data_IF_664080638791
#
_entry.id   IF_664080638791
#
_cell.length_a   1.000
_cell.length_b   1.000
_cell.length_c   1.000
_cell.angle_alpha   90.00
_cell.angle_beta   90.00
_cell.angle_gamma   90.00
#
_symmetry.space_group_name_H-M   'P 1'
#
loop_
_entity.id
_entity.type
_entity.pdbx_description
1 polymer ?
#
# COMPACT_ATOMS: atom_id res chain seq x y z
N UNK A 1 -26.30 18.56 -7.94
CA UNK A 1 -27.01 17.59 -8.85
C UNK A 1 -28.08 16.53 -8.05
N UNK A 2 -29.72 17.21 -8.00
CA UNK A 2 -30.48 16.55 -7.21
C UNK A 2 -30.20 14.90 -7.66
N UNK A 3 -30.30 14.42 -6.83
CA UNK A 3 -30.31 12.89 -6.77
C UNK A 3 -31.82 12.53 -7.33
N UNK A 4 -31.92 11.20 -8.79
CA UNK A 4 -33.03 11.10 -9.16
C UNK A 4 -34.05 10.70 -7.95
N UNK A 5 -34.09 10.16 -6.68
CA UNK A 5 -35.10 10.29 -5.55
C UNK A 5 -35.39 11.35 -5.18
N UNK A 6 -35.02 12.41 -4.90
CA UNK A 6 -34.75 13.50 -4.49
C UNK A 6 -35.76 14.36 -5.55
N UNK A 7 -35.70 14.26 -6.55
CA UNK A 7 -36.48 14.72 -7.94
C UNK A 7 -38.05 14.18 -7.58
N UNK A 8 -37.88 12.63 -7.58
CA UNK A 8 -38.96 12.42 -7.52
C UNK A 8 -40.01 12.87 -6.36
N UNK A 9 -39.56 13.33 -4.83
CA UNK A 9 -39.87 13.14 -3.68
C UNK A 9 -40.23 14.79 -4.18
N UNK A 10 -39.67 15.44 -4.44
CA UNK A 10 -39.94 16.86 -4.60
C UNK A 10 -41.18 17.25 -5.87
N UNK A 11 -41.22 16.65 -6.65
CA UNK A 11 -42.71 16.18 -7.83
C UNK A 11 -43.71 15.89 -7.09
N UNK A 12 -43.24 14.71 -6.16
CA UNK A 12 -44.46 13.67 -5.59
C UNK A 12 -45.51 15.07 -4.83
N UNK A 13 -44.42 15.65 -4.16
CA UNK A 13 -45.01 16.90 -3.34
C UNK A 13 -45.54 18.19 -3.71
N UNK A 14 -44.89 18.49 -5.06
CA UNK A 14 -45.47 19.64 -5.83
C UNK A 14 -46.46 19.61 -6.69
N UNK A 15 -47.18 17.95 -7.12
CA UNK A 15 -48.33 18.09 -7.80
C UNK A 15 -48.87 17.34 -7.06
N UNK A 16 -48.95 16.91 -5.90
CA UNK A 16 -49.37 15.71 -4.99
C UNK A 16 -50.29 14.78 -5.23
N UNK A 17 -49.31 13.63 -6.13
CA UNK A 17 -49.53 12.50 -6.70
C UNK A 17 -50.09 11.86 -5.67
N UNK A 18 -50.94 10.88 -6.34
CA UNK A 18 -51.79 9.56 -5.17
C UNK A 18 -49.95 8.09 -5.38
N UNK A 19 -50.51 7.36 -4.92
CA UNK A 19 -49.55 6.56 -4.18
C UNK A 19 -49.29 5.40 -5.53
N UNK A 20 -50.26 5.45 -6.29
CA UNK A 20 -50.48 4.25 -7.48
C UNK A 20 -49.80 5.56 -8.48
N UNK A 21 -49.46 6.44 -8.85
CA UNK A 21 -49.15 7.26 -9.65
C UNK A 21 -47.70 7.90 -9.17
N UNK A 22 -46.91 7.50 -7.92
CA UNK A 22 -45.70 7.30 -7.46
C UNK A 22 -44.99 6.28 -7.32
N UNK A 23 -45.86 4.84 -7.32
CA UNK A 23 -45.87 3.62 -7.57
C UNK A 23 -45.54 3.53 -9.18
N UNK A 24 -45.76 4.01 -10.28
CA UNK A 24 -45.81 4.39 -11.45
C UNK A 24 -44.21 4.64 -11.79
N UNK A 25 -43.76 5.92 -11.41
CA UNK A 25 -43.22 7.16 -11.27
C UNK A 25 -41.78 6.15 -10.92
N UNK A 26 -41.86 5.51 -9.64
CA UNK A 26 -40.93 4.46 -9.27
C UNK A 26 -40.49 3.27 -10.12
N UNK A 27 -41.09 2.55 -10.77
CA UNK A 27 -41.13 1.41 -11.81
C UNK A 27 -40.54 2.38 -13.00
N UNK A 28 -40.89 3.48 -13.46
CA UNK A 28 -40.23 3.82 -14.85
C UNK A 28 -38.83 4.64 -14.86
N UNK A 29 -38.59 5.00 -13.22
CA UNK A 29 -37.35 5.35 -12.95
C UNK A 29 -36.52 4.20 -11.94
N UNK A 30 -36.66 3.34 -12.32
CA UNK A 30 -36.16 1.57 -12.17
C UNK A 30 -35.60 1.93 -10.70
N UNK A 31 -36.11 2.70 -9.49
CA UNK A 31 -35.45 2.79 -8.23
C UNK A 31 -35.41 1.76 -7.65
N UNK A 32 -36.22 0.53 -7.87
CA UNK A 32 -36.77 -0.59 -7.12
C UNK A 32 -35.48 -1.72 -7.88
N UNK A 33 -35.31 -1.81 -8.87
CA UNK A 33 -34.25 -2.72 -9.26
C UNK A 33 -33.07 -2.35 -8.63
N UNK A 34 -32.33 -3.16 -8.08
CA UNK A 34 -30.70 -3.40 -7.97
C UNK A 34 -30.24 -3.02 -9.07
N UNK A 35 -28.89 -1.60 -8.30
CA UNK A 35 -28.31 -1.09 -9.94
C UNK A 35 -27.41 -2.24 -10.02
N UNK A 36 -26.87 -2.80 -11.50
CA UNK A 36 -26.74 -3.47 -12.05
C UNK A 36 -25.05 -3.19 -11.73
N UNK A 37 -24.40 -2.52 -11.57
CA UNK A 37 -23.45 -1.84 -10.87
C UNK A 37 -23.27 -2.46 -9.30
N UNK A 38 -23.93 -2.15 -8.72
CA UNK A 38 -23.87 -2.96 -7.88
C UNK A 38 -23.82 -4.19 -7.42
N UNK A 39 -24.70 -5.31 -8.25
CA UNK A 39 -24.42 -6.54 -8.66
C UNK A 39 -22.98 -7.07 -8.73
N UNK A 40 -22.39 -5.93 -9.22
CA UNK A 40 -21.52 -6.42 -10.19
C UNK A 40 -20.45 -6.43 -9.46
N UNK A 41 -20.54 -5.02 -8.30
CA UNK A 41 -19.16 -4.60 -7.54
C UNK A 41 -19.40 -5.74 -6.22
N UNK A 42 -20.66 -5.98 -5.75
CA UNK A 42 -21.03 -6.86 -5.10
C UNK A 42 -20.31 -8.08 -5.03
N UNK A 43 -20.45 -9.07 -6.26
CA UNK A 43 -19.92 -10.48 -6.88
C UNK A 43 -18.07 -10.13 -6.38
N UNK A 44 -17.88 -8.82 -7.26
CA UNK A 44 -16.52 -9.05 -6.99
C UNK A 44 -15.61 -8.97 -5.98
N UNK A 45 -16.89 -8.18 -4.64
CA UNK A 45 -16.11 -7.89 -3.65
C UNK A 45 -16.18 -9.29 -2.64
N UNK A 46 -17.27 -10.15 -3.01
CA UNK A 46 -17.71 -11.28 -2.49
C UNK A 46 -16.28 -12.82 -3.24
N UNK A 47 -16.25 -12.39 -4.43
CA UNK A 47 -14.92 -13.16 -4.96
C UNK A 47 -13.79 -12.62 -4.22
N UNK A 48 -13.50 -11.82 -3.71
CA UNK A 48 -12.29 -11.05 -3.53
C UNK A 48 -12.17 -11.49 -1.96
N UNK A 49 -13.32 -11.75 -1.15
CA UNK A 49 -13.24 -12.06 0.42
C UNK A 49 -13.47 -13.72 0.24
N UNK A 50 -14.06 -14.53 -0.80
CA UNK A 50 -14.07 -16.10 -0.97
C UNK A 50 -12.57 -16.00 -1.35
N UNK A 51 -12.22 -15.24 -2.11
CA UNK A 51 -10.46 -15.74 -2.17
C UNK A 51 -9.49 -15.96 -1.22
N UNK A 52 -9.84 -14.59 -0.21
CA UNK A 52 -8.66 -14.32 1.09
C UNK A 52 -9.06 -15.65 2.24
N UNK A 53 -10.54 -15.67 2.17
CA UNK A 53 -10.54 -16.74 2.79
C UNK A 53 -10.53 -18.07 2.97
N UNK A 54 -10.57 -18.68 1.51
CA UNK A 54 -10.14 -19.64 0.80
C UNK A 54 -8.20 -19.40 1.20
N UNK A 55 -7.99 -18.49 1.08
CA UNK A 55 -6.20 -18.40 1.34
C UNK A 55 -5.98 -18.38 2.28
N UNK A 56 -6.66 -17.91 3.69
CA UNK A 56 -6.33 -17.96 4.69
C UNK A 56 -6.91 -19.54 5.24
N UNK A 57 -7.92 -19.97 4.99
CA UNK A 57 -8.21 -21.27 5.66
C UNK A 57 -7.04 -22.29 4.82
N UNK A 58 -7.06 -22.04 3.49
CA UNK A 58 -5.43 -23.22 3.65
C UNK A 58 -4.32 -22.86 3.81
N UNK A 59 -4.14 -21.96 4.40
CA UNK A 59 -2.31 -21.42 5.47
C UNK A 59 -3.12 -22.01 6.69
N UNK A 60 -4.21 -22.10 7.49
CA UNK A 60 -4.16 -22.85 8.66
C UNK A 60 -4.57 -24.13 8.53
N UNK A 61 -5.24 -24.72 7.39
CA UNK A 61 -5.44 -26.17 7.24
C UNK A 61 -3.69 -26.60 7.04
N UNK A 62 -2.76 -25.93 6.58
CA UNK A 62 -1.32 -26.49 6.50
C UNK A 62 -0.63 -26.22 7.69
N UNK A 63 -1.52 -25.29 8.00
CA UNK A 63 -0.28 -24.59 10.10
C UNK A 63 -1.31 -25.37 11.32
N UNK A 64 -1.93 -26.00 10.62
CA UNK A 64 -2.71 -27.15 11.70
C UNK A 64 -2.38 -28.49 11.47
N UNK A 65 -1.10 -28.52 11.06
CA UNK A 65 -0.61 -29.64 10.85
C UNK A 65 -1.58 -31.17 10.80
N UNK A 66 -2.34 -30.96 10.02
CA UNK A 66 -2.91 -32.50 9.54
C UNK A 66 -1.63 -33.97 9.60
N UNK A 67 -1.65 -34.29 10.83
CA UNK A 67 -1.18 -35.63 11.01
C UNK A 67 -0.81 -36.85 9.94
N UNK A 68 -2.09 -36.60 9.72
CA UNK A 68 -2.63 -37.17 8.36
C UNK A 68 -2.60 -36.95 7.20
N UNK A 69 -1.54 -35.83 6.57
CA UNK A 69 -1.01 -35.67 5.90
C UNK A 69 1.00 -36.10 5.43
N UNK A 70 1.24 -36.98 4.76
CA UNK A 70 2.23 -36.69 4.82
C UNK A 70 2.92 -35.56 4.12
N UNK A 71 4.18 -34.85 4.58
CA UNK A 71 5.19 -33.81 3.78
C UNK A 71 4.70 -33.95 2.64
N UNK A 72 5.10 -34.54 2.01
CA UNK A 72 4.98 -34.58 0.56
C UNK A 72 3.73 -34.63 -0.29
N UNK A 73 2.46 -34.93 0.14
CA UNK A 73 1.43 -34.74 -0.03
C UNK A 73 0.69 -32.78 0.25
N UNK A 74 1.28 -32.68 1.24
CA UNK A 74 1.07 -30.98 1.75
C UNK A 74 1.49 -30.37 0.69
N UNK A 75 3.11 -30.54 0.12
CA UNK A 75 3.29 -29.67 -1.02
C UNK A 75 3.01 -30.09 -2.31
N UNK A 76 2.34 -31.94 -2.52
CA UNK A 76 1.39 -31.74 -3.97
C UNK A 76 0.30 -30.76 -4.09
N UNK A 77 -0.61 -31.29 -2.68
CA UNK A 77 -1.59 -30.13 -2.57
C UNK A 77 -2.06 -28.52 -3.18
N UNK A 78 -0.67 -28.43 -2.18
CA UNK A 78 0.08 -26.46 -2.04
C UNK A 78 0.05 -26.10 -4.00
N UNK A 79 0.63 -27.18 -4.08
CA UNK A 79 1.57 -26.69 -5.44
C UNK A 79 0.12 -26.99 -6.49
N UNK A 80 -0.83 -27.92 -6.67
CA UNK A 80 -1.95 -28.10 -7.17
C UNK A 80 -3.17 -26.66 -7.12
N UNK A 81 -3.08 -26.74 -5.48
CA UNK A 81 -3.85 -25.25 -5.67
C UNK A 81 -3.10 -23.76 -6.08
N UNK A 82 -1.65 -23.61 -6.33
CA UNK A 82 -1.28 -22.77 -7.30
C UNK A 82 -1.39 -22.75 -8.43
N UNK A 83 -1.35 -24.19 -8.84
CA UNK A 83 -1.67 -24.21 -10.40
C UNK A 83 -3.17 -24.30 -10.62
N UNK A 84 -3.72 -24.46 -10.16
CA UNK A 84 -5.40 -24.48 -10.36
C UNK A 84 -5.68 -22.78 -9.83
N UNK A 85 -5.32 -22.30 -9.57
CA UNK A 85 -5.39 -20.69 -8.82
C UNK A 85 -5.24 -19.72 -10.19
N UNK A 86 -3.80 -20.25 -10.57
CA UNK A 86 -3.21 -19.41 -12.07
C UNK A 86 -3.78 -19.89 -13.12
N UNK A 87 -3.91 -21.17 -13.42
CA UNK A 87 -5.27 -21.34 -14.64
C UNK A 87 -6.38 -20.94 -14.45
N UNK A 88 -7.23 -21.01 -13.63
CA UNK A 88 -7.95 -20.08 -13.23
C UNK A 88 -7.78 -18.87 -13.55
N UNK A 89 -7.26 -17.90 -12.65
CA UNK A 89 -7.11 -16.79 -13.67
C UNK A 89 -6.48 -16.54 -14.73
N UNK A 90 -5.93 -17.35 -15.67
CA UNK A 90 -5.59 -17.51 -16.99
C UNK A 90 -7.19 -17.38 -18.11
N UNK A 91 -7.68 -18.55 -17.20
CA UNK A 91 -8.74 -18.54 -18.37
C UNK A 91 -10.30 -18.33 -17.97
N UNK A 92 -10.18 -17.93 -16.64
CA UNK A 92 -11.78 -17.51 -16.01
C UNK A 92 -11.76 -15.94 -15.95
N UNK A 93 -11.84 -14.93 -16.78
CA UNK A 93 -12.25 -13.30 -17.02
C UNK A 93 -12.42 -12.91 -15.68
N UNK A 94 -14.09 -13.71 -15.66
CA UNK A 94 -14.60 -13.64 -14.97
C UNK A 94 -14.26 -13.43 -13.42
N UNK A 95 -13.44 -14.27 -13.02
CA UNK A 95 -12.73 -14.70 -11.74
C UNK A 95 -11.08 -14.46 -11.53
N UNK A 96 -10.71 -14.18 -12.58
CA UNK A 96 -9.18 -13.48 -12.65
C UNK A 96 -8.91 -12.79 -11.77
N UNK A 97 -9.43 -11.57 -11.05
CA UNK A 97 -8.68 -11.05 -10.05
C UNK A 97 -8.78 -11.71 -8.52
N UNK A 98 -9.76 -12.66 -8.37
CA UNK A 98 -9.87 -13.26 -6.91
C UNK A 98 -9.12 -14.52 -7.43
N UNK A 99 -8.45 -15.36 -7.80
CA UNK A 99 -8.45 -16.27 -8.65
C UNK A 99 -7.15 -15.94 -8.82
N UNK A 100 -6.03 -14.57 -9.45
CA UNK A 100 -4.92 -13.80 -9.40
C UNK A 100 -4.60 -13.88 -7.74
N UNK A 101 -5.90 -13.46 -6.64
CA UNK A 101 -5.04 -12.82 -5.20
C UNK A 101 -4.69 -14.10 -4.76
N UNK A 102 -6.18 -15.24 -4.89
CA UNK A 102 -5.54 -16.83 -4.37
C UNK A 102 -4.35 -17.09 -4.62
N UNK A 103 -4.04 -17.16 -6.00
CA UNK A 103 -2.71 -17.74 -6.37
C UNK A 103 -1.66 -17.16 -5.82
N UNK A 104 -1.35 -15.66 -5.48
CA UNK A 104 -0.50 -15.13 -5.11
C UNK A 104 -0.64 -15.51 -3.34
N UNK A 105 -2.01 -15.45 -2.61
CA UNK A 105 -1.77 -16.49 -1.28
C UNK A 105 -1.19 -17.38 -0.89
N UNK A 106 -1.67 -18.68 -1.91
CA UNK A 106 -0.82 -19.73 -2.03
C UNK A 106 0.30 -20.05 -2.42
N UNK A 107 1.15 -19.15 -2.94
CA UNK A 107 2.74 -19.28 -3.70
C UNK A 107 3.29 -18.99 -2.42
N UNK A 108 2.61 -17.99 -1.23
CA UNK A 108 3.31 -17.69 -0.12
C UNK A 108 2.83 -18.53 0.88
N UNK A 109 1.69 -19.34 1.25
CA UNK A 109 1.63 -20.57 2.11
C UNK A 109 2.40 -21.49 1.64
N UNK A 110 2.79 -21.87 0.45
CA UNK A 110 3.59 -22.90 -0.19
C UNK A 110 4.75 -22.61 0.42
N UNK A 111 5.26 -21.52 0.14
CA UNK A 111 7.07 -20.88 0.96
C UNK A 111 7.09 -20.78 2.59
N UNK A 112 5.94 -20.77 2.97
CA UNK A 112 5.78 -20.69 4.27
C UNK A 112 6.02 -21.94 5.16
N UNK A 113 5.39 -22.98 4.31
CA UNK A 113 5.74 -24.43 4.58
C UNK A 113 7.24 -24.88 4.40
N UNK A 114 7.34 -24.51 3.05
CA UNK A 114 8.59 -24.90 2.43
C UNK A 114 9.94 -24.24 3.52
N UNK A 115 9.98 -23.30 3.97
CA UNK A 115 10.94 -22.50 5.06
C UNK A 115 10.75 -23.31 6.47
N UNK A 116 9.65 -23.64 6.91
CA UNK A 116 9.17 -24.29 7.84
C UNK A 116 9.74 -25.75 8.01
N UNK A 117 9.72 -26.41 6.88
CA UNK A 117 9.61 -27.72 6.86
C UNK A 117 11.31 -28.29 6.63
N UNK A 118 11.70 -27.19 5.54
CA UNK A 118 13.68 -27.49 5.16
C UNK A 118 14.34 -27.02 5.94
N UNK A 119 14.01 -26.16 7.01
CA UNK A 119 14.74 -25.00 7.78
C UNK A 119 16.20 -24.88 6.87
N UNK A 120 16.47 -24.37 5.61
CA UNK A 120 17.64 -24.25 4.60
C UNK A 120 18.50 -24.02 4.91
N UNK A 121 18.35 -22.93 6.14
CA UNK A 121 19.30 -22.06 6.49
C UNK A 121 19.25 -20.43 5.12
N UNK A 122 18.14 -20.72 4.64
CA UNK A 122 17.76 -19.57 3.59
C UNK A 122 17.28 -18.56 4.29
N UNK A 123 17.80 -17.15 3.93
CA UNK A 123 17.44 -16.10 4.91
C UNK A 123 15.81 -16.15 4.28
N UNK A 124 14.76 -15.55 5.39
CA UNK A 124 13.27 -14.82 4.58
C UNK A 124 13.00 -14.23 3.66
N UNK A 125 14.25 -12.96 3.52
CA UNK A 125 14.24 -12.00 2.00
C UNK A 125 14.10 -13.36 1.10
N UNK A 126 14.69 -14.44 0.64
CA UNK A 126 14.48 -14.89 -0.65
C UNK A 126 13.66 -15.73 -0.89
N UNK A 127 12.93 -16.21 0.11
CA UNK A 127 11.58 -16.48 0.08
C UNK A 127 10.12 -15.75 -0.34
N UNK A 128 10.18 -14.59 0.22
CA UNK A 128 9.71 -13.38 -0.46
C UNK A 128 10.16 -12.68 -1.80
N UNK A 129 11.36 -13.09 -2.19
CA UNK A 129 11.68 -12.16 -2.91
C UNK A 129 11.46 -13.34 -4.37
N UNK A 130 11.48 -14.57 -4.31
CA UNK A 130 11.10 -15.73 -4.95
C UNK A 130 9.44 -15.10 -5.24
N UNK A 131 9.08 -15.15 -4.02
CA UNK A 131 7.11 -15.06 -4.21
C UNK A 131 6.99 -13.98 -5.28
N UNK A 132 7.66 -13.06 -4.86
CA UNK A 132 7.34 -11.88 -5.41
C UNK A 132 7.43 -11.75 -7.15
N UNK A 133 8.16 -12.85 -7.18
CA UNK A 133 8.59 -12.65 -9.08
C UNK A 133 7.73 -13.85 -9.43
N UNK A 134 7.02 -14.70 -9.01
CA UNK A 134 6.09 -15.56 -9.13
C UNK A 134 4.88 -15.17 -9.18
N UNK A 135 4.24 -14.03 -8.32
CA UNK A 135 3.05 -13.18 -8.16
C UNK A 135 3.27 -12.34 -9.03
N UNK A 136 4.31 -11.96 -9.28
CA UNK A 136 3.88 -10.56 -10.86
C UNK A 136 3.23 -11.44 -11.82
N UNK A 137 3.48 -12.04 -13.14
CA UNK A 137 2.40 -12.39 -13.74
C UNK A 137 1.32 -12.39 -13.51
N UNK A 138 0.86 -12.91 -12.16
CA UNK A 138 -0.78 -12.97 -11.53
C UNK A 138 -0.88 -11.35 -11.62
N UNK A 139 -0.05 -10.69 -11.25
CA UNK A 139 -0.47 -9.15 -10.93
C UNK A 139 -0.58 -8.60 -12.21
N UNK A 140 0.56 -8.75 -13.52
CA UNK A 140 0.43 -8.19 -14.35
C UNK A 140 -1.01 -8.47 -15.80
N UNK A 141 -1.14 -10.05 -15.47
CA UNK A 141 -2.35 -10.39 -15.56
C UNK A 141 -3.93 -9.85 -15.10
N UNK A 142 -4.00 -10.00 -13.99
CA UNK A 142 -5.13 -9.18 -13.66
C UNK A 142 -5.19 -7.56 -13.71
N UNK A 143 -4.00 -6.39 -13.79
CA UNK A 143 -4.35 -5.38 -13.65
C UNK A 143 -5.12 -4.53 -12.88
N UNK A 144 -5.22 -5.45 -11.46
CA UNK A 144 -6.42 -4.92 -10.83
C UNK A 144 -5.53 -4.12 -9.36
N UNK A 145 -5.60 -3.18 -8.89
CA UNK A 145 -4.95 -2.57 -8.02
C UNK A 145 -4.86 -3.49 -6.26
N UNK A 146 -6.02 -4.01 -6.57
CA UNK A 146 -6.15 -5.44 -5.19
C UNK A 146 -4.79 -6.45 -5.18
N UNK A 147 -4.79 -6.74 -6.54
CA UNK A 147 -3.78 -7.83 -6.54
C UNK A 147 -1.90 -7.07 -6.88
N UNK A 148 -2.45 -5.64 -7.39
CA UNK A 148 -0.95 -5.25 -6.85
C UNK A 148 -0.69 -4.54 -5.59
N UNK A 149 -1.70 -4.25 -4.97
CA UNK A 149 -1.39 -3.81 -3.43
C UNK A 149 -1.11 -5.35 -2.77
N UNK A 150 -1.62 -6.27 -3.17
CA UNK A 150 -0.94 -7.55 -2.44
C UNK A 150 0.53 -7.74 -3.01
N UNK A 151 0.80 -7.97 -4.12
CA UNK A 151 1.78 -7.82 -4.62
C UNK A 151 3.28 -6.90 -4.01
N UNK A 152 2.63 -5.66 -4.18
CA UNK A 152 3.65 -4.67 -3.37
C UNK A 152 3.79 -5.04 -1.69
N UNK A 153 3.06 -5.47 -1.10
CA UNK A 153 2.96 -5.80 0.44
C UNK A 153 4.25 -6.99 0.32
N UNK A 154 4.13 -7.72 -0.57
CA UNK A 154 5.05 -8.98 -0.84
C UNK A 154 6.38 -8.23 -1.12
N UNK A 155 6.28 -7.69 -1.85
CA UNK A 155 7.82 -7.34 -3.07
C UNK A 155 8.28 -6.21 -1.59
N UNK A 156 7.83 -5.45 -0.84
CA UNK A 156 8.16 -4.62 0.26
C UNK A 156 8.29 -5.65 1.55
N UNK A 157 8.19 -6.20 1.80
CA UNK A 157 8.62 -7.34 2.63
C UNK A 157 9.59 -8.18 2.67
N UNK A 158 9.83 -8.44 1.58
CA UNK A 158 10.90 -8.88 0.91
C UNK A 158 12.12 -8.05 1.23
N UNK A 159 12.05 -6.85 0.30
CA UNK A 159 13.30 -5.82 0.75
C UNK A 159 13.19 -5.41 2.26
N UNK A 160 12.35 -5.47 3.17
CA UNK A 160 12.64 -5.28 4.36
C UNK A 160 13.34 -5.82 5.66
N UNK A 161 13.08 -7.45 4.90
CA UNK A 161 13.35 -8.45 5.34
C UNK A 161 15.32 -8.88 5.00
N UNK A 162 15.38 -8.21 3.77
CA UNK A 162 17.03 -8.13 3.30
C UNK A 162 17.63 -7.01 4.35
N UNK A 163 17.12 -5.75 4.44
CA UNK A 163 17.65 -5.17 5.54
C UNK A 163 17.72 -5.72 6.41
N UNK A 164 16.65 -6.02 7.17
CA UNK A 164 16.93 -7.16 8.42
C UNK A 164 17.57 -7.87 8.32
N UNK A 165 18.53 -8.84 7.50
CA UNK A 165 19.29 -9.82 7.24
C UNK A 165 20.80 -8.73 7.19
N UNK A 166 20.69 -7.92 6.86
CA UNK A 166 22.61 -6.99 6.43
C UNK A 166 22.74 -6.08 7.65
N UNK A 167 21.10 -5.67 8.59
CA UNK A 167 21.24 -4.85 10.01
C UNK A 167 21.33 -5.54 10.98
N UNK A 168 20.66 -6.67 10.95
CA UNK A 168 20.22 -7.37 12.35
C UNK A 168 18.91 -6.29 12.23
N UNK A 169 18.02 -6.93 13.06
CA UNK A 169 16.42 -6.47 13.14
C UNK A 169 16.74 -5.47 14.59
N UNK A 170 18.09 -5.68 15.35
CA UNK A 170 17.97 -4.72 16.35
C UNK A 170 18.64 -3.34 16.01
N UNK A 171 18.39 -2.47 15.02
CA UNK A 171 18.76 -1.25 14.04
C UNK A 171 19.69 -0.91 14.50
N UNK A 172 20.10 -0.54 15.70
CA UNK A 172 21.38 0.46 16.88
C UNK A 172 22.48 -0.06 16.84
N UNK A 173 22.82 -1.50 16.68
CA UNK A 173 23.95 -1.63 17.02
C UNK A 173 25.06 -2.18 15.30
N UNK A 174 25.31 -0.98 14.79
CA UNK A 174 26.34 -1.21 13.57
C UNK A 174 25.44 -1.00 12.13
N UNK A 175 24.90 -0.10 12.26
CA UNK A 175 23.62 -0.59 10.75
C UNK A 175 24.64 0.10 9.65
N UNK A 176 24.27 -0.90 8.49
CA UNK A 176 25.27 -1.15 7.21
C UNK A 176 24.21 -0.04 6.46
N UNK A 177 24.15 1.31 6.68
CA UNK A 177 23.78 2.22 6.13
C UNK A 177 23.60 2.33 4.77
N UNK A 178 24.45 2.08 4.16
CA UNK A 178 24.19 1.57 2.19
C UNK A 178 23.46 0.39 2.06
N UNK A 179 23.29 -0.47 2.86
CA UNK A 179 22.13 -1.31 2.67
C UNK A 179 20.56 -1.22 3.19
N UNK A 180 20.25 -0.03 3.90
CA UNK A 180 19.23 0.97 4.27
C UNK A 180 18.84 1.56 3.12
N UNK A 181 19.73 2.57 3.07
CA UNK A 181 19.54 3.25 1.78
C UNK A 181 19.37 2.79 0.21
N UNK A 182 20.01 1.48 0.12
CA UNK A 182 19.56 0.92 -1.19
C UNK A 182 17.79 -0.06 -0.80
N UNK A 183 17.49 0.22 0.08
CA UNK A 183 16.22 -0.56 0.24
C UNK A 183 15.34 1.02 0.02
N UNK A 184 15.80 2.12 0.35
CA UNK A 184 14.91 3.21 1.01
C UNK A 184 14.84 3.31 -1.22
N UNK A 185 15.84 3.30 -1.83
CA UNK A 185 15.88 3.50 -3.42
C UNK A 185 15.41 2.60 -4.16
N UNK A 186 15.05 1.04 -3.75
CA UNK A 186 14.64 0.61 -4.48
C UNK A 186 12.65 0.48 -3.92
N UNK A 187 12.41 0.80 -2.76
CA UNK A 187 11.10 1.38 -2.20
C UNK A 187 10.59 2.29 -3.23
N UNK A 188 11.53 3.06 -3.20
CA UNK A 188 11.32 4.36 -4.10
C UNK A 188 10.97 4.19 -5.54
N UNK A 189 12.04 3.65 -5.95
CA UNK A 189 11.50 2.87 -7.09
C UNK A 189 10.43 2.24 -7.54
N UNK A 190 9.90 1.43 -6.71
CA UNK A 190 8.86 0.30 -6.86
C UNK A 190 7.63 1.53 -6.43
N UNK A 191 7.75 2.63 -5.58
CA UNK A 191 6.61 3.80 -5.64
C UNK A 191 6.44 4.60 -6.94
N UNK A 192 7.45 4.39 -7.65
CA UNK A 192 7.27 5.41 -9.04
C UNK A 192 6.79 4.59 -10.07
N UNK A 193 7.37 3.38 -10.22
CA UNK A 193 7.04 2.10 -10.78
C UNK A 193 5.17 1.82 -11.15
N UNK A 194 4.47 2.22 -9.99
CA UNK A 194 3.11 2.04 -9.09
C UNK A 194 2.65 3.38 -9.38
N UNK A 195 3.20 4.94 -9.98
CA UNK A 195 2.60 6.09 -10.00
C UNK A 195 1.79 6.20 -11.06
N UNK A 196 0.91 6.67 -11.33
CA UNK A 196 -0.13 6.96 -12.55
C UNK A 196 0.06 6.31 -13.93
N UNK A 197 1.39 7.75 -14.24
CA UNK A 197 2.01 7.41 -15.48
C UNK A 197 2.46 6.21 -16.51
N UNK A 198 2.70 5.15 -14.83
CA UNK A 198 3.13 4.13 -15.63
C UNK A 198 2.31 3.25 -15.04
N UNK A 199 1.19 3.17 -14.67
CA UNK A 199 -0.10 2.78 -14.06
C UNK A 199 -1.01 2.22 -15.62
N UNK A 200 -0.26 2.75 -16.74
CA UNK A 200 -0.95 2.26 -18.14
C UNK A 200 -0.42 0.68 -18.42
N UNK A 201 1.08 0.49 -17.56
CA UNK A 201 1.98 -0.86 -18.16
C UNK A 201 1.19 -1.72 -16.85
N UNK A 202 1.22 -1.05 -15.76
CA UNK A 202 0.80 -2.27 -14.64
C UNK A 202 -0.70 -2.76 -14.58
N UNK A 203 -1.08 -1.80 -14.80
CA UNK A 203 -2.80 -1.72 -13.87
C UNK A 203 -2.75 -1.97 -12.57
N UNK A 204 -1.81 -1.10 -12.24
CA UNK A 204 -2.14 -0.70 -10.45
C UNK A 204 -2.72 0.40 -10.10
N UNK A 205 -3.56 0.25 -9.76
CA UNK A 205 -4.63 1.61 -9.19
C UNK A 205 -3.59 2.70 -7.96
N UNK A 206 -4.68 2.97 -7.00
CA UNK A 206 -4.20 4.31 -6.09
C UNK A 206 -3.51 3.52 -4.80
N UNK A 207 -4.22 2.26 -4.58
CA UNK A 207 -4.23 1.79 -3.30
C UNK A 207 -2.32 1.27 -3.66
N UNK A 208 -2.31 0.81 -4.19
CA UNK A 208 -1.17 -0.15 -4.85
C UNK A 208 0.23 1.29 -4.93
N UNK A 209 -0.03 2.28 -5.00
CA UNK A 209 0.31 3.46 -5.43
C UNK A 209 1.19 3.59 -3.74
N UNK A 210 -0.34 4.03 -3.24
CA UNK A 210 -0.23 4.76 -1.55
C UNK A 210 0.69 3.88 -1.18
N UNK A 211 0.35 2.51 -0.96
CA UNK A 211 1.28 1.59 -0.44
C UNK A 211 2.75 1.51 -0.64
N UNK A 212 3.35 1.68 -2.03
CA UNK A 212 3.97 1.19 -2.20
C UNK A 212 5.41 3.12 -1.73
N UNK A 213 4.74 3.74 -1.56
CA UNK A 213 5.08 5.53 -1.04
C UNK A 213 5.12 5.63 0.31
N UNK A 214 3.98 4.88 0.71
CA UNK A 214 4.33 4.43 2.51
C UNK A 214 5.32 3.92 2.94
N UNK A 215 6.01 2.43 2.14
CA UNK A 215 6.58 1.97 2.75
C UNK A 215 8.34 2.73 2.01
N UNK A 216 8.29 2.99 0.66
CA UNK A 216 9.22 4.30 0.40
C UNK A 216 9.80 5.54 1.59
N UNK A 217 8.79 6.07 2.29
CA UNK A 217 8.98 7.57 2.65
C UNK A 217 9.46 6.52 4.35
N UNK A 218 8.86 5.27 4.73
CA UNK A 218 9.23 5.03 6.16
C UNK A 218 10.87 4.28 6.02
N UNK A 219 11.06 4.10 5.20
CA UNK A 219 12.31 3.27 4.78
C UNK A 219 13.31 4.65 4.28
N UNK A 220 12.98 5.61 3.88
CA UNK A 220 13.99 6.89 3.71
C UNK A 220 14.08 7.63 5.24
N UNK A 221 12.77 7.59 5.57
CA UNK A 221 12.85 8.34 7.26
C UNK A 221 13.68 7.63 8.17
N UNK A 222 13.72 6.10 7.95
CA UNK A 222 14.62 5.17 8.76
C UNK A 222 15.94 4.92 8.99
N UNK A 223 16.20 5.29 7.30
CA UNK A 223 17.77 5.94 6.85
C UNK A 223 18.13 6.66 7.07
N UNK A 224 17.86 8.01 7.09
CA UNK A 224 17.72 9.34 7.25
C UNK A 224 18.23 9.40 9.36
N UNK A 225 16.92 8.60 9.73
CA UNK A 225 16.92 8.78 11.68
C UNK A 225 18.24 7.73 11.50
N UNK A 226 18.35 6.95 11.37
CA UNK A 226 19.89 5.74 11.53
C UNK A 226 20.96 6.86 11.20
N UNK A 227 21.20 7.37 9.88
CA UNK A 227 22.39 8.34 9.92
C UNK A 227 22.66 9.45 10.64
N UNK A 228 21.29 9.99 11.10
CA UNK A 228 21.61 11.26 12.03
C UNK A 228 22.05 11.26 13.47
N UNK A 229 21.67 9.84 13.78
CA UNK A 229 21.69 9.52 15.33
C UNK A 229 23.30 8.61 14.80
N UNK A 230 23.96 7.52 14.17
CA UNK A 230 25.23 6.82 13.71
C UNK A 230 26.50 8.01 13.96
N UNK A 231 27.49 7.51 14.60
CA UNK A 231 28.58 7.81 15.09
C UNK A 231 29.50 8.20 14.22
N UNK A 232 29.49 7.31 13.22
CA UNK A 232 30.58 7.19 11.79
C UNK A 232 30.80 8.51 10.70
N UNK A 233 32.16 8.69 10.33
CA UNK A 233 32.56 9.12 9.30
C UNK A 233 31.29 9.70 8.29
N UNK A 234 30.40 10.31 7.49
CA UNK A 234 29.96 10.44 6.26
C UNK A 234 28.54 9.85 6.05
N UNK A 235 28.08 10.15 7.68
CA UNK A 235 26.67 9.63 7.75
C UNK A 235 25.91 11.04 7.28
N UNK A 236 25.76 11.94 7.41
CA UNK A 236 25.56 13.22 6.85
C UNK A 236 25.29 13.13 5.49
N UNK A 237 25.79 12.57 4.85
CA UNK A 237 25.25 12.42 3.10
C UNK A 237 24.27 11.86 3.31
N UNK A 238 24.05 10.68 4.02
CA UNK A 238 23.06 9.57 4.04
C UNK A 238 21.44 10.43 4.55
N UNK A 239 21.28 11.05 5.55
CA UNK A 239 20.54 12.07 6.19
C UNK A 239 20.36 12.91 5.20
N UNK A 240 21.05 14.01 4.72
CA UNK A 240 20.44 14.82 3.66
C UNK A 240 20.13 14.08 2.17
N UNK A 241 20.47 12.41 1.72
CA UNK A 241 20.29 12.65 0.78
C UNK A 241 18.36 11.93 1.11
N UNK A 242 17.97 10.93 2.44
CA UNK A 242 17.11 10.98 2.92
C UNK A 242 15.91 12.72 2.23
N UNK A 243 16.93 13.69 2.83
CA UNK A 243 15.79 14.64 3.32
C UNK A 243 15.38 15.51 1.45
N UNK A 244 16.38 14.90 1.06
CA UNK A 244 16.45 15.39 -0.75
C UNK A 244 15.25 14.75 -1.61
N UNK A 245 15.53 13.47 -1.18
CA UNK A 245 14.80 12.59 -2.23
C UNK A 245 13.42 12.35 -1.49
N UNK A 246 12.99 12.65 -0.49
CA UNK A 246 11.68 13.31 0.43
C UNK A 246 11.21 13.96 -0.40
N UNK A 247 11.83 16.05 -0.27
CA UNK A 247 11.49 16.83 -0.89
C UNK A 247 10.94 16.85 -2.54
N UNK A 248 12.29 16.24 -3.04
CA UNK A 248 11.71 16.53 -4.41
C UNK A 248 10.79 15.30 -4.93
N UNK A 249 10.33 14.25 -4.14
CA UNK A 249 9.11 13.52 -3.83
C UNK A 249 7.73 13.86 -3.82
N UNK A 250 7.74 14.84 -2.83
CA UNK A 250 6.79 15.83 -2.86
C UNK A 250 6.23 17.10 -3.74
N UNK A 251 7.79 17.71 -4.22
CA UNK A 251 7.52 18.63 -5.19
C UNK A 251 7.18 18.08 -6.34
N UNK A 252 7.41 16.70 -6.67
CA UNK A 252 7.01 16.02 -7.79
C UNK A 252 5.22 15.41 -7.38
N UNK A 253 4.73 14.79 -6.35
CA UNK A 253 3.61 14.72 -6.29
C UNK A 253 2.61 16.26 -5.97
N UNK A 254 3.32 17.66 -6.05
CA UNK A 254 2.39 18.49 -6.05
C UNK A 254 2.09 19.10 -7.24
N UNK A 255 2.31 18.57 -8.50
CA UNK A 255 2.16 18.37 -9.90
C UNK A 255 1.09 17.76 -10.21
N UNK A 256 -0.04 18.35 -10.86
CA UNK A 256 -1.54 18.13 -11.12
C UNK A 256 -1.66 16.97 -11.76
N UNK A 257 -0.58 16.00 -12.49
CA UNK A 257 -0.51 14.58 -12.95
C UNK A 257 -0.53 13.37 -12.13
N UNK A 258 0.70 13.96 -11.11
CA UNK A 258 0.49 13.20 -9.87
C UNK A 258 0.10 13.04 -8.74
N UNK A 259 -1.01 13.82 -8.76
CA UNK A 259 -1.31 14.47 -7.21
C UNK A 259 -2.18 13.49 -6.72
N UNK A 260 -1.65 13.34 -5.55
CA UNK A 260 -2.03 12.39 -4.25
C UNK A 260 -2.20 13.04 -3.09
N UNK A 261 -2.91 13.27 -2.97
CA UNK A 261 -3.15 13.32 -1.27
C UNK A 261 -2.50 12.76 -0.07
N UNK A 262 -2.99 11.32 -0.51
CA UNK A 262 -2.52 10.60 0.78
C UNK A 262 -1.12 9.96 0.56
N UNK A 263 -0.43 10.38 -0.92
CA UNK A 263 0.71 9.98 -0.75
C UNK A 263 1.60 11.46 -0.40
N UNK A 264 1.02 12.59 -0.74
CA UNK A 264 1.88 13.62 -0.13
C UNK A 264 1.88 14.14 0.92
N UNK A 265 0.56 13.16 1.90
CA UNK A 265 0.56 13.49 3.53
C UNK A 265 1.12 12.31 4.27
N UNK A 266 1.64 11.36 3.21
CA UNK A 266 2.12 10.56 4.07
C UNK A 266 4.50 10.96 4.14
N UNK A 267 4.32 11.41 2.71
CA UNK A 267 5.73 12.35 2.64
C UNK A 267 5.86 13.40 3.42
N UNK A 268 4.82 14.45 3.54
CA UNK A 268 5.30 15.29 4.70
C UNK A 268 5.23 15.40 5.86
N UNK A 269 4.56 14.15 6.46
CA UNK A 269 5.17 13.84 7.89
C UNK A 269 6.27 12.72 7.96
N UNK A 270 6.77 12.46 6.87
CA UNK A 270 7.96 11.62 6.95
C UNK A 270 9.10 12.98 6.70
N UNK A 271 8.77 14.06 6.26
CA UNK A 271 9.71 15.21 5.77
C UNK A 271 9.62 15.91 7.21
N UNK A 272 8.62 16.13 8.12
CA UNK A 272 8.44 17.07 9.45
C UNK A 272 9.43 16.13 10.37
N UNK A 273 9.14 14.76 10.83
CA UNK A 273 9.59 13.28 11.19
C UNK A 273 11.02 13.96 11.13
N UNK A 274 11.99 13.50 9.66
CA UNK A 274 13.31 14.02 9.83
C UNK A 274 13.80 15.42 10.36
N UNK A 275 13.13 16.24 9.91
CA UNK A 275 13.14 17.55 10.08
C UNK A 275 12.97 18.54 11.57
N UNK A 276 12.45 17.78 12.28
CA UNK A 276 12.23 17.47 13.74
C UNK A 276 13.51 16.71 14.67
N UNK A 277 13.85 15.20 14.10
CA UNK A 277 14.62 14.93 14.71
C UNK A 277 16.47 15.69 14.23
N UNK A 278 16.28 16.43 13.27
CA UNK A 278 17.93 16.80 12.94
C UNK A 278 17.64 18.28 13.88
N UNK A 279 16.51 18.84 13.64
CA UNK A 279 16.72 20.26 14.84
C UNK A 279 16.94 19.73 16.06
N UNK A 280 16.15 18.81 16.84
CA UNK A 280 16.57 18.23 18.36
C UNK A 280 17.99 17.75 18.81
N UNK A 281 18.75 17.23 17.20
CA UNK A 281 19.96 17.06 17.56
C UNK A 281 20.92 17.96 17.41
N UNK A 282 21.06 18.91 16.68
CA UNK A 282 21.46 20.29 16.67
C UNK A 282 20.96 20.75 18.19
N UNK A 283 20.06 20.86 18.45
CA UNK A 283 19.94 21.72 19.99
C UNK A 283 20.20 21.24 20.94
N UNK A 284 20.15 19.54 20.97
CA UNK A 284 20.57 18.97 22.15
C UNK A 284 22.30 19.01 22.13
N UNK A 285 23.16 19.20 20.92
CA UNK A 285 24.47 19.37 20.83
C UNK A 285 24.60 20.96 21.61
N UNK A 286 24.42 22.04 22.11
CA UNK A 286 24.10 22.79 22.74
C UNK A 286 23.45 22.31 24.21
N UNK A 287 24.24 22.73 24.94
CA UNK A 287 23.87 22.88 26.32
C UNK A 287 22.86 23.29 27.12
N UNK A 288 21.64 23.40 26.13
CA UNK A 288 19.87 23.79 26.04
C UNK A 288 19.35 22.86 27.55
N UNK A 289 18.41 23.28 28.20
CA UNK A 289 17.61 22.59 28.58
C UNK A 289 16.26 21.67 28.29
N UNK A 290 16.35 20.35 28.64
CA UNK A 290 15.85 19.79 28.17
C UNK A 290 14.50 20.10 27.66
N UNK A 291 13.86 20.93 28.41
CA UNK A 291 12.34 21.66 28.96
C UNK A 291 12.03 22.21 27.55
N UNK A 292 12.97 22.84 27.42
CA UNK A 292 12.78 24.23 26.67
C UNK A 292 13.17 23.46 24.75
N UNK A 293 14.04 22.25 24.75
CA UNK A 293 14.33 21.75 23.52
C UNK A 293 12.63 21.13 23.26
N UNK A 294 12.21 20.75 24.22
CA UNK A 294 11.13 19.74 24.14
C UNK A 294 9.77 20.92 23.58
N UNK A 295 9.26 21.99 24.01
CA UNK A 295 9.06 22.78 23.47
C UNK A 295 8.63 23.29 21.68
N UNK A 296 10.41 23.91 22.41
CA UNK A 296 10.32 24.24 20.80
C UNK A 296 10.37 22.93 19.85
N UNK A 297 10.55 22.01 20.09
CA UNK A 297 10.70 20.85 18.78
C UNK A 297 8.78 20.98 18.95
N UNK A 298 7.95 20.70 20.16
CA UNK A 298 6.48 20.54 20.03
C UNK A 298 5.38 21.64 19.19
N UNK A 299 6.13 23.04 19.27
CA UNK A 299 5.67 24.03 18.72
C UNK A 299 5.95 24.17 17.35
N UNK A 300 6.84 23.41 16.98
CA UNK A 300 7.46 23.22 15.33
C UNK A 300 7.07 22.50 14.63
N UNK A 301 6.75 21.18 15.16
CA UNK A 301 5.84 20.42 14.98
C UNK A 301 4.35 20.84 14.84
N UNK A 302 4.10 21.29 15.30
CA UNK A 302 2.32 22.01 15.54
C UNK A 302 2.54 22.94 14.36
N UNK A 303 3.36 23.99 14.02
CA UNK A 303 3.39 24.75 13.16
C UNK A 303 3.69 24.22 11.52
N UNK A 304 4.71 23.02 11.57
CA UNK A 304 5.13 22.48 10.23
C UNK A 304 3.64 21.73 10.25
N UNK A 305 2.64 21.08 10.80
CA UNK A 305 1.86 20.22 10.95
C UNK A 305 0.72 21.23 10.03
N UNK A 306 0.32 22.37 10.51
CA UNK A 306 -0.87 23.09 10.42
C UNK A 306 0.06 23.60 8.87
N UNK A 307 1.30 24.03 8.25
CA UNK A 307 1.47 24.35 7.45
C UNK A 307 1.62 23.20 6.03
N UNK A 308 1.56 21.79 6.72
CA UNK A 308 1.59 21.06 5.33
C UNK A 308 0.49 20.62 5.06
N UNK A 309 -1.37 20.79 6.59
CA UNK A 309 -2.40 20.45 6.18
C UNK A 309 -2.98 21.70 4.87
N UNK A 310 -2.34 22.67 5.45
CA UNK A 310 -3.07 24.06 4.57
C UNK A 310 -2.76 24.40 2.98
N UNK A 311 -1.20 23.82 3.08
CA UNK A 311 -0.67 23.41 1.99
C UNK A 311 -1.33 23.05 0.62
N UNK A 312 -1.69 21.33 1.51
CA UNK A 312 -2.52 20.24 0.87
C UNK A 312 -3.61 20.35 0.48
N UNK A 313 -4.70 21.34 1.29
CA UNK A 313 -5.33 21.57 1.37
C UNK A 313 -5.98 22.38 0.17
N UNK A 314 -4.74 23.62 -0.08
CA UNK A 314 -4.87 24.75 -1.08
C UNK A 314 -4.75 24.21 -2.91
N UNK A 315 -3.80 22.86 -2.81
CA UNK A 315 -3.93 22.23 -3.75
C UNK A 315 -5.20 21.63 -3.98
N UNK A 316 -5.52 21.00 -3.28
CA UNK A 316 -6.58 19.98 -3.04
C UNK A 316 -7.74 21.02 -3.86
N UNK A 317 -8.13 22.58 -3.32
CA UNK A 317 -8.93 23.40 -3.76
C UNK A 317 -8.94 23.87 -5.14
N UNK A 318 -7.15 23.57 -5.58
CA UNK A 318 -7.17 24.28 -7.15
C UNK A 318 -7.31 23.17 -8.24
N UNK A 319 -7.06 22.48 -7.53
CA UNK A 319 -7.36 20.92 -8.38
C UNK A 319 -8.54 20.23 -8.72
N UNK A 320 -9.55 20.69 -7.68
CA UNK A 320 -10.84 20.24 -7.24
C UNK A 320 -11.78 21.70 -7.93
N UNK A 321 -11.31 22.63 -8.03
CA UNK A 321 -11.89 24.11 -8.79
C UNK A 321 -11.58 24.00 -9.93
N UNK A 322 -10.66 23.37 -10.60
CA UNK A 322 -10.47 23.37 -12.57
C UNK A 322 -11.10 22.15 -12.59
N UNK A 323 -12.23 21.30 -12.85
CA UNK A 323 -13.33 20.79 -12.81
C UNK A 323 -14.62 21.39 -13.39
N UNK A 324 -14.27 21.84 -14.50
CA UNK A 324 -15.06 22.34 -15.75
C UNK A 324 -14.69 22.25 -16.78
N UNK A 325 -15.20 21.70 -17.94
CA UNK A 325 -15.21 21.62 -19.23
C UNK A 325 -14.96 22.96 -19.85
#
# INVERSE_FOLDING_TARGET
>A
MISTRLAILELTHRHRLDAATLGALWRIARLGQPSPELDTLLRRAVGMLAALLAGLGLIFLVAANLDALGRREKFILLQLCVGAACLGAAFLPRLRTSLALLGLLVIGALFAYFGQTYQTGADPWQLFAVWAVLALPLALGARTDIVWSAWVIVAMTGLTAWDAAQSGWWRFAGPNLGAHMLVALLASALAVLMSQPLARFSGAGRVAFNLAVLFATTSLGSAGMLALFASSSGTALYYLLSLVLLVVAAALLTRRRLFDVTALSVIALGLIILFIAGMVRVIGLGHGGEIGMLLVAGFTTVGLMALAVRGILALMREYGSGGKP
#
